data_IF_839329596991
#
_entry.id   IF_839329596991
#
_cell.length_a   1.000
_cell.length_b   1.000
_cell.length_c   1.000
_cell.angle_alpha   90.00
_cell.angle_beta   90.00
_cell.angle_gamma   90.00
#
_symmetry.space_group_name_H-M   'P 1'
#
loop_
_entity.id
_entity.type
_entity.pdbx_description
1 polymer ?
#
# COMPACT_ATOMS: atom_id res chain seq x y z
N UNK A 1 -9.69 4.78 -1.21
CA UNK A 1 -10.28 5.82 -2.16
C UNK A 1 -11.86 5.34 -2.28
N UNK A 2 -11.99 3.88 -1.53
CA UNK A 2 -13.27 3.13 -1.04
C UNK A 2 -14.34 4.28 -0.26
N UNK A 3 -14.10 4.57 0.97
CA UNK A 3 -14.75 5.73 1.50
C UNK A 3 -15.21 6.73 0.82
N UNK A 4 -14.42 7.33 -0.31
CA UNK A 4 -14.97 8.26 -1.46
C UNK A 4 -16.17 7.62 -1.99
N UNK A 5 -15.80 6.99 -3.01
CA UNK A 5 -16.00 6.07 -4.19
C UNK A 5 -16.55 4.34 -4.00
N UNK A 6 -17.04 4.61 -2.84
CA UNK A 6 -17.72 3.47 -2.71
C UNK A 6 -19.09 3.03 -3.57
N UNK A 7 -19.33 1.88 -3.22
CA UNK A 7 -20.75 1.54 -3.99
C UNK A 7 -22.03 2.57 -4.01
N UNK A 8 -23.29 3.16 -5.04
CA UNK A 8 -23.90 3.54 -4.39
C UNK A 8 -25.26 2.87 -3.48
N UNK A 9 -25.68 3.42 -2.74
CA UNK A 9 -26.28 2.56 -1.49
C UNK A 9 -27.80 3.60 -1.77
N UNK A 10 -28.89 3.25 -1.22
CA UNK A 10 -30.01 3.49 -1.20
C UNK A 10 -30.15 4.85 0.09
N UNK A 11 -29.46 4.86 1.35
CA UNK A 11 -28.92 5.24 2.28
C UNK A 11 -27.92 6.10 2.32
N UNK A 12 -27.17 6.26 1.08
CA UNK A 12 -25.88 7.20 0.94
C UNK A 12 -27.06 8.64 0.56
N UNK A 13 -26.13 9.80 1.80
CA UNK A 13 -26.58 11.22 1.97
C UNK A 13 -26.36 12.22 0.01
N UNK A 14 -27.48 12.70 -0.21
CA UNK A 14 -27.31 13.02 -0.68
C UNK A 14 -25.80 14.34 -1.62
N UNK A 15 -25.58 14.66 -0.36
CA UNK A 15 -24.16 15.29 -0.73
C UNK A 15 -22.95 14.58 -1.20
N UNK A 16 -23.11 13.19 -0.33
CA UNK A 16 -22.21 12.14 -0.90
C UNK A 16 -22.18 11.57 -1.93
N UNK A 17 -23.41 11.51 -2.69
CA UNK A 17 -23.70 11.43 -4.10
C UNK A 17 -22.98 12.69 -5.00
N UNK A 18 -23.76 13.98 -4.46
CA UNK A 18 -23.09 15.22 -5.51
C UNK A 18 -21.21 15.00 -5.45
N UNK A 19 -20.60 14.90 -4.51
CA UNK A 19 -19.51 14.45 -4.28
C UNK A 19 -18.95 13.48 -5.14
N UNK A 20 -19.36 12.34 -5.29
CA UNK A 20 -19.03 11.42 -5.80
C UNK A 20 -19.09 11.84 -7.70
N UNK A 21 -20.44 12.74 -7.14
CA UNK A 21 -20.04 12.69 -9.16
C UNK A 21 -19.43 13.93 -9.84
N UNK A 22 -19.56 14.83 -8.99
CA UNK A 22 -17.98 15.57 -9.00
C UNK A 22 -16.76 14.94 -9.55
N UNK A 23 -16.68 14.57 -8.21
CA UNK A 23 -15.36 13.56 -8.62
C UNK A 23 -15.07 12.94 -10.19
N UNK A 24 -16.18 12.59 -10.09
CA UNK A 24 -15.70 11.58 -11.50
C UNK A 24 -15.80 12.45 -12.86
N UNK A 25 -16.93 13.46 -12.37
CA UNK A 25 -16.91 14.62 -13.66
C UNK A 25 -15.21 15.44 -13.99
N UNK A 26 -14.62 15.62 -13.09
CA UNK A 26 -13.08 16.27 -12.65
C UNK A 26 -12.46 15.14 -13.31
N UNK A 27 -12.37 14.43 -13.27
CA UNK A 27 -11.58 12.85 -13.22
C UNK A 27 -11.86 13.08 -15.34
N UNK A 28 -12.70 12.49 -15.35
CA UNK A 28 -13.00 12.88 -16.75
C UNK A 28 -12.41 14.15 -17.94
N UNK A 29 -12.60 15.46 -17.24
CA UNK A 29 -12.49 16.30 -17.61
C UNK A 29 -10.76 16.24 -17.89
N UNK A 30 -9.90 16.02 -16.66
CA UNK A 30 -8.46 15.63 -16.74
C UNK A 30 -8.36 15.43 -17.87
N UNK A 31 -8.99 13.77 -17.90
CA UNK A 31 -8.29 12.49 -19.13
C UNK A 31 -8.98 13.05 -20.90
N UNK A 32 -9.20 14.30 -20.82
CA UNK A 32 -9.39 14.76 -22.26
C UNK A 32 -8.71 15.86 -22.68
N UNK A 33 -7.66 16.21 -22.12
CA UNK A 33 -6.70 17.22 -21.65
C UNK A 33 -5.34 16.71 -22.52
N UNK A 34 -4.77 16.75 -23.28
CA UNK A 34 -3.70 15.84 -23.53
C UNK A 34 -2.55 16.90 -22.94
N UNK A 35 -2.52 18.11 -23.27
CA UNK A 35 -1.64 18.43 -22.49
C UNK A 35 -1.18 18.38 -20.47
N UNK A 36 -2.72 18.33 -20.23
CA UNK A 36 -2.51 17.63 -18.86
C UNK A 36 -1.48 16.62 -18.42
N UNK A 37 -0.42 16.93 -17.84
CA UNK A 37 0.01 15.26 -17.30
C UNK A 37 -0.18 15.48 -15.89
N UNK A 38 -1.27 14.90 -15.90
CA UNK A 38 -2.01 14.58 -14.64
C UNK A 38 -2.07 12.84 -13.91
N UNK A 39 -1.44 12.18 -12.88
CA UNK A 39 -1.15 10.99 -12.66
C UNK A 39 -2.37 11.21 -11.52
N UNK A 40 -3.21 10.15 -11.44
CA UNK A 40 -4.07 9.28 -10.43
C UNK A 40 -4.05 8.20 -9.86
N UNK A 41 -3.41 8.15 -8.83
CA UNK A 41 -3.06 6.82 -7.69
C UNK A 41 -4.11 6.57 -6.51
N UNK A 42 -4.94 5.81 -6.99
CA UNK A 42 -5.87 5.46 -5.99
C UNK A 42 -5.30 4.09 -5.08
N UNK A 43 -5.92 3.84 -4.01
CA UNK A 43 -4.91 2.91 -2.78
C UNK A 43 -6.39 2.41 -2.02
N UNK A 44 -6.56 1.34 -2.15
CA UNK A 44 -7.50 0.58 -1.41
C UNK A 44 -7.75 -1.09 -1.06
N UNK A 45 -8.19 -1.04 0.23
CA UNK A 45 -7.79 -3.07 0.79
C UNK A 45 -9.40 -3.45 0.77
N UNK A 46 -10.40 -2.83 -0.10
CA UNK A 46 -11.46 -3.08 -0.28
C UNK A 46 -12.02 -2.66 -1.68
N UNK A 47 -11.36 -3.30 -2.82
CA UNK A 47 -11.61 -2.89 -4.29
C UNK A 47 -13.28 -3.23 -4.62
N UNK A 48 -13.90 -5.01 -3.88
CA UNK A 48 -15.31 -4.94 -4.35
C UNK A 48 -16.26 -4.07 -4.03
N UNK A 49 -15.77 -3.01 -2.87
CA UNK A 49 -17.20 -2.25 -2.70
C UNK A 49 -16.75 -0.55 -3.31
N UNK A 50 -15.90 -0.97 -4.22
CA UNK A 50 -15.95 0.75 -5.11
C UNK A 50 -16.80 0.47 -6.22
N UNK A 51 -17.70 1.67 -6.70
CA UNK A 51 -18.63 1.88 -7.24
C UNK A 51 -18.26 1.27 -8.51
N UNK A 52 -18.45 1.03 -9.83
CA UNK A 52 -18.26 0.07 -11.11
C UNK A 52 -17.95 1.52 -11.63
N UNK A 53 -18.72 2.80 -11.75
CA UNK A 53 -18.58 3.74 -12.82
C UNK A 53 -16.85 4.42 -12.23
N UNK A 54 -16.88 4.29 -11.17
CA UNK A 54 -15.05 4.75 -10.59
C UNK A 54 -14.34 3.74 -11.18
N UNK A 55 -14.49 2.38 -10.69
CA UNK A 55 -14.30 1.40 -11.07
C UNK A 55 -13.61 1.93 -13.06
N UNK A 56 -14.17 2.27 -13.49
CA UNK A 56 -13.55 2.42 -15.28
C UNK A 56 -12.90 3.20 -15.51
N UNK A 57 -12.68 4.51 -14.46
CA UNK A 57 -12.26 5.67 -14.69
C UNK A 57 -10.57 5.37 -14.28
N UNK A 58 -10.35 3.87 -13.52
CA UNK A 58 -8.50 3.65 -12.91
C UNK A 58 -8.86 2.29 -14.19
N UNK A 59 -8.08 2.55 -15.40
CA UNK A 59 -8.28 1.30 -16.01
C UNK A 59 -6.95 0.44 -15.88
N UNK A 60 -5.82 0.90 -15.12
CA UNK A 60 -4.88 -0.16 -14.80
C UNK A 60 -4.93 -0.24 -13.05
N UNK A 61 -5.15 -1.74 -13.08
CA UNK A 61 -5.03 -2.05 -11.50
C UNK A 61 -4.06 -3.30 -10.94
N UNK A 62 -3.50 -2.88 -10.38
CA UNK A 62 -2.17 -3.78 -9.82
C UNK A 62 -2.83 -4.11 -8.27
N UNK A 63 -2.82 -5.61 -8.00
CA UNK A 63 -2.98 -6.09 -7.12
C UNK A 63 -1.07 -6.27 -6.40
N UNK A 64 -1.39 -5.73 -4.87
CA UNK A 64 -0.26 -6.20 -4.04
C UNK A 64 -0.42 -6.63 -2.97
N UNK A 65 0.05 -8.22 -3.23
CA UNK A 65 0.40 -9.42 -2.60
C UNK A 65 0.92 -9.05 -1.29
N UNK A 66 0.89 -10.58 0.20
CA UNK A 66 2.23 -10.02 1.05
C UNK A 66 3.16 -10.35 0.68
N UNK A 67 4.39 -10.08 1.16
CA UNK A 67 5.63 -10.09 0.53
C UNK A 67 5.72 -11.81 0.15
N UNK A 68 6.68 -12.09 -0.64
CA UNK A 68 7.06 -13.71 -0.08
C UNK A 68 8.60 -13.55 -0.20
N UNK A 69 9.09 -14.43 0.01
CA UNK A 69 10.45 -14.72 0.92
C UNK A 69 11.54 -13.83 0.52
N UNK A 70 12.05 -13.76 -0.48
CA UNK A 70 13.06 -12.22 -0.98
C UNK A 70 13.07 -11.12 -0.62
N UNK A 71 11.53 -10.94 -0.88
CA UNK A 71 10.88 -9.63 -0.49
C UNK A 71 11.09 -9.26 1.47
N UNK A 72 10.79 -10.23 1.90
CA UNK A 72 10.73 -10.04 3.63
C UNK A 72 12.16 -10.41 3.88
N UNK A 73 13.07 -10.99 3.48
CA UNK A 73 14.49 -11.06 3.75
C UNK A 73 15.23 -9.40 3.41
N UNK A 74 14.85 -9.17 1.71
CA UNK A 74 14.63 -7.39 1.76
C UNK A 74 14.47 -6.51 2.83
N UNK A 75 13.31 -6.73 2.96
CA UNK A 75 12.48 -5.81 4.08
C UNK A 75 13.35 -5.99 5.32
N UNK A 76 13.76 -6.99 5.67
CA UNK A 76 14.21 -7.02 7.74
C UNK A 76 15.85 -6.18 6.92
N UNK A 77 16.51 -7.00 5.66
CA UNK A 77 17.81 -6.46 5.72
C UNK A 77 17.78 -5.25 5.73
N UNK A 78 17.12 -4.51 5.23
CA UNK A 78 16.52 -2.85 5.19
C UNK A 78 16.21 -2.19 6.37
N UNK A 79 15.70 -2.85 7.12
CA UNK A 79 15.12 -2.20 8.23
C UNK A 79 16.60 -2.14 9.56
N UNK A 80 16.58 -3.56 9.27
CA UNK A 80 18.63 -3.40 10.05
C UNK A 80 19.67 -1.72 10.03
N UNK A 81 19.57 -1.74 8.24
CA UNK A 81 20.31 -1.08 7.60
C UNK A 81 19.24 0.19 8.15
N UNK A 82 18.24 0.85 8.23
CA UNK A 82 18.30 1.94 8.60
C UNK A 82 17.92 1.95 10.04
N UNK A 83 17.86 1.35 11.19
CA UNK A 83 18.09 1.43 12.28
C UNK A 83 19.44 1.62 12.91
N UNK A 84 20.61 1.00 12.03
CA UNK A 84 21.87 1.80 12.02
C UNK A 84 22.18 2.69 11.40
N UNK A 85 21.74 3.19 10.41
CA UNK A 85 21.83 4.68 10.33
C UNK A 85 21.80 5.57 11.19
N UNK A 86 20.94 5.00 11.87
CA UNK A 86 20.62 5.83 13.33
C UNK A 86 21.69 6.12 14.35
N UNK A 87 22.48 4.75 14.88
CA UNK A 87 23.53 4.61 16.16
C UNK A 87 24.56 3.85 15.90
N UNK A 88 24.84 2.54 14.76
CA UNK A 88 25.81 2.35 14.32
C UNK A 88 26.46 1.74 13.21
N UNK A 89 27.35 2.02 12.58
CA UNK A 89 27.69 1.78 11.22
C UNK A 89 27.80 0.40 10.88
N UNK A 90 27.58 -0.32 11.62
CA UNK A 90 28.00 -2.04 11.06
C UNK A 90 26.59 -3.41 11.33
N UNK A 91 25.92 -3.55 10.86
CA UNK A 91 25.27 -4.78 10.88
C UNK A 91 25.04 -5.40 12.25
N UNK A 92 24.11 -5.56 13.12
CA UNK A 92 24.33 -5.52 14.46
C UNK A 92 25.07 -7.20 14.53
N UNK A 93 25.84 -7.03 15.29
CA UNK A 93 26.46 -8.52 15.58
C UNK A 93 25.66 -9.97 16.20
N UNK A 94 25.69 -10.43 14.85
CA UNK A 94 24.45 -11.92 15.07
C UNK A 94 23.61 -11.86 14.01
N UNK A 95 23.51 -10.71 13.64
CA UNK A 95 22.68 -10.86 12.41
C UNK A 95 23.21 -11.11 10.50
N UNK A 96 23.36 -12.43 11.05
CA UNK A 96 23.93 -13.15 9.44
C UNK A 96 23.10 -13.13 8.63
N UNK A 97 23.12 -13.65 7.23
CA UNK A 97 22.50 -14.22 6.68
C UNK A 97 21.46 -14.96 6.32
N UNK A 98 22.34 -16.26 7.17
CA UNK A 98 21.63 -17.56 7.94
C UNK A 98 20.04 -17.04 9.11
N UNK A 99 20.30 -16.19 9.97
CA UNK A 99 19.66 -15.43 10.77
C UNK A 99 18.22 -14.75 9.78
N UNK A 100 18.88 -14.01 8.65
CA UNK A 100 18.03 -13.24 7.91
C UNK A 100 17.00 -14.15 7.51
N UNK A 101 18.10 -15.32 6.95
CA UNK A 101 16.96 -16.31 6.30
C UNK A 101 15.83 -17.06 6.99
N UNK A 102 16.32 -17.60 7.82
CA UNK A 102 15.90 -17.97 9.50
C UNK A 102 13.87 -17.06 9.62
N UNK A 103 14.43 -16.03 9.68
CA UNK A 103 13.38 -14.97 10.31
C UNK A 103 12.63 -14.71 9.27
N UNK A 104 13.21 -14.62 7.53
CA UNK A 104 12.32 -14.37 6.60
C UNK A 104 11.34 -16.08 5.99
N UNK A 105 12.02 -16.63 6.92
CA UNK A 105 11.07 -18.12 6.54
C UNK A 105 9.97 -18.48 8.01
N UNK A 106 10.16 -17.85 9.04
CA UNK A 106 9.07 -17.90 10.02
C UNK A 106 8.07 -16.68 10.24
N UNK A 107 8.31 -15.61 9.18
CA UNK A 107 7.47 -14.33 8.73
C UNK A 107 6.32 -14.96 7.71
N UNK A 108 6.38 -15.86 7.23
CA UNK A 108 5.45 -16.49 6.21
C UNK A 108 4.26 -15.55 6.72
N UNK A 109 3.89 -14.80 5.40
CA UNK A 109 2.32 -14.48 5.80
C UNK A 109 1.79 -12.85 6.59
N UNK A 110 3.26 -12.72 6.94
CA UNK A 110 3.35 -10.96 7.74
C UNK A 110 3.38 -10.03 6.22
N UNK A 111 2.50 -9.23 6.41
CA UNK A 111 2.61 -7.75 5.55
C UNK A 111 3.84 -7.05 6.35
N UNK A 112 4.20 -6.16 4.97
CA UNK A 112 5.43 -5.24 5.18
C UNK A 112 4.97 -4.36 6.86
N UNK A 113 4.11 -3.97 7.38
CA UNK A 113 3.98 -3.93 8.60
C UNK A 113 4.23 -4.38 10.11
N UNK A 114 4.03 -6.03 9.45
CA UNK A 114 4.29 -6.80 10.64
C UNK A 114 5.19 -6.85 11.09
N UNK A 115 6.33 -7.08 9.49
CA UNK A 115 7.64 -7.27 9.50
C UNK A 115 8.45 -6.39 10.48
N UNK A 116 7.58 -4.69 10.18
CA UNK A 116 8.52 -3.90 10.72
C UNK A 116 8.17 -3.50 12.46
N UNK A 117 7.40 -4.08 12.71
CA UNK A 117 6.51 -4.25 14.53
C UNK A 117 7.13 -5.29 15.14
N UNK A 118 7.49 -5.91 14.40
CA UNK A 118 8.64 -7.68 15.01
C UNK A 118 10.11 -6.67 15.24
N UNK A 119 10.60 -6.34 14.01
CA UNK A 119 12.30 -6.24 14.08
C UNK A 119 12.19 -4.43 15.14
N UNK A 120 10.77 -3.57 15.25
CA UNK A 120 10.99 -2.49 16.27
C UNK A 120 10.86 -3.46 17.80
N UNK A 121 9.82 -4.34 17.60
CA UNK A 121 9.39 -5.23 19.35
C UNK A 121 11.27 -5.54 19.47
N UNK A 122 11.87 -6.66 19.20
CA UNK A 122 12.78 -6.99 18.87
C UNK A 122 14.26 -6.03 19.57
N UNK A 123 14.35 -5.02 18.58
CA UNK A 123 15.41 -3.54 19.21
C UNK A 123 15.14 -3.18 20.71
N UNK A 124 14.18 -2.93 20.94
CA UNK A 124 13.62 -2.85 22.82
C UNK A 124 14.23 -3.46 23.99
#
# INVERSE_FOLDING_TARGET
>A
VDSILGARSEGDHESTRRLKNEFLAALDGITSRPESRILFLGATNLPWQIDAAALRRFPKKLYTPLPGIGARKYLITRLLDLHHASILTETPAGFNEEVIHRVSESTEGYSGSDIKQLMCAAAM
#
